data_IF_263138138283
#
_entry.id   IF_263138138283
#
_cell.length_a   1.000
_cell.length_b   1.000
_cell.length_c   1.000
_cell.angle_alpha   90.00
_cell.angle_beta   90.00
_cell.angle_gamma   90.00
#
_symmetry.space_group_name_H-M   'P 1'
#
loop_
_entity.id
_entity.type
_entity.pdbx_description
1 polymer ?
#
# COMPACT_ATOMS: atom_id res chain seq x y z
N UNK A 1 -3.16 3.84 -18.00
CA UNK A 1 -3.08 4.12 -19.69
C UNK A 1 -1.35 4.23 -19.96
N UNK A 2 -0.53 3.51 -21.00
CA UNK A 2 0.56 3.74 -21.02
C UNK A 2 1.21 5.14 -20.68
N UNK A 3 2.76 5.10 -20.17
CA UNK A 3 3.06 6.45 -19.23
C UNK A 3 3.33 7.44 -20.70
N UNK A 4 3.68 7.36 -21.64
CA UNK A 4 4.04 8.16 -22.49
C UNK A 4 2.54 8.71 -22.77
N UNK A 5 1.38 8.18 -22.63
CA UNK A 5 0.22 8.64 -23.08
C UNK A 5 -0.38 9.65 -21.49
N UNK A 6 0.30 9.60 -20.52
CA UNK A 6 -0.46 10.40 -19.35
C UNK A 6 -0.19 11.79 -19.57
N UNK A 7 -0.50 12.46 -19.50
CA UNK A 7 -1.04 14.08 -19.64
C UNK A 7 -0.50 14.56 -18.36
N UNK A 8 0.61 15.24 -18.44
CA UNK A 8 0.97 16.21 -17.23
C UNK A 8 0.02 16.67 -16.11
N UNK A 9 -1.08 17.42 -16.48
CA UNK A 9 -2.60 17.22 -15.57
C UNK A 9 -2.68 16.29 -15.10
N UNK A 10 -3.15 15.04 -15.44
CA UNK A 10 -3.82 13.73 -14.74
C UNK A 10 -2.44 13.44 -13.85
N UNK A 11 -0.55 13.34 -14.16
CA UNK A 11 0.43 12.83 -13.32
C UNK A 11 0.04 14.05 -12.23
N UNK A 12 0.17 15.48 -12.32
CA UNK A 12 -0.42 16.34 -11.03
C UNK A 12 -1.46 16.40 -10.22
N UNK A 13 -2.58 16.05 -10.82
CA UNK A 13 -3.41 15.22 -10.09
C UNK A 13 -3.58 14.16 -8.72
N UNK A 14 -2.80 13.17 -9.92
CA UNK A 14 -2.67 11.94 -8.87
C UNK A 14 -1.27 12.07 -7.95
N UNK A 15 -0.42 13.35 -8.33
CA UNK A 15 0.67 13.37 -7.19
C UNK A 15 0.17 14.07 -6.41
N UNK A 16 -0.50 15.47 -6.37
CA UNK A 16 -1.09 15.98 -5.42
C UNK A 16 -2.36 14.93 -4.41
N UNK A 17 -3.36 13.99 -5.09
CA UNK A 17 -4.39 13.52 -4.43
C UNK A 17 -3.52 12.24 -3.61
N UNK A 18 -2.74 11.85 -4.03
CA UNK A 18 -1.81 10.30 -3.68
C UNK A 18 -0.76 10.97 -2.47
N UNK A 19 -0.04 11.48 -2.91
CA UNK A 19 1.55 11.86 -1.95
C UNK A 19 1.69 13.16 -1.38
N UNK A 20 1.31 14.10 -2.22
CA UNK A 20 0.93 15.67 -1.44
C UNK A 20 -0.37 15.78 -0.28
N UNK A 21 -1.17 15.28 -0.47
CA UNK A 21 -1.89 15.06 1.03
C UNK A 21 -1.61 14.24 1.85
N UNK A 22 -0.94 13.17 1.55
CA UNK A 22 0.30 12.67 2.87
C UNK A 22 1.08 13.89 3.35
N UNK A 23 1.80 14.49 2.69
CA UNK A 23 3.06 15.65 3.14
C UNK A 23 2.28 16.71 3.82
N UNK A 24 1.00 16.70 3.55
CA UNK A 24 0.00 17.85 4.27
C UNK A 24 -0.57 17.14 5.74
N UNK A 25 -0.92 16.03 5.90
CA UNK A 25 -1.04 15.53 6.82
C UNK A 25 -0.22 15.98 7.80
N UNK A 26 1.38 14.97 7.47
CA UNK A 26 2.17 15.19 8.07
C UNK A 26 2.52 16.94 8.50
N UNK A 27 2.73 17.59 7.88
CA UNK A 27 3.08 18.99 8.12
C UNK A 27 2.23 19.44 9.19
N UNK A 28 0.82 19.49 8.79
CA UNK A 28 0.07 20.24 10.02
C UNK A 28 -0.14 19.12 11.40
N UNK A 29 0.06 17.79 11.45
CA UNK A 29 -0.30 16.96 12.64
C UNK A 29 1.27 17.12 13.73
N UNK A 30 2.47 16.63 12.98
CA UNK A 30 3.26 17.05 13.83
C UNK A 30 4.08 17.93 14.70
N UNK A 31 3.37 19.33 14.38
CA UNK A 31 3.61 20.14 15.44
C UNK A 31 2.51 20.41 16.40
N UNK A 32 1.49 19.04 16.12
CA UNK A 32 0.75 18.95 17.45
C UNK A 32 1.35 18.12 17.86
N UNK A 33 1.67 17.12 17.55
CA UNK A 33 2.32 15.71 18.64
C UNK A 33 2.95 16.28 18.87
N UNK A 34 4.50 16.91 18.69
CA UNK A 34 5.51 17.58 19.68
C UNK A 34 4.72 17.74 20.46
N UNK A 35 4.14 19.50 20.53
CA UNK A 35 3.50 19.50 21.81
C UNK A 35 2.39 18.97 22.83
N UNK A 36 1.76 17.78 22.18
CA UNK A 36 1.67 16.74 22.88
C UNK A 36 2.71 15.68 23.54
N UNK A 37 3.96 15.60 23.41
CA UNK A 37 4.91 14.90 23.74
C UNK A 37 4.66 13.55 22.83
N UNK A 38 4.13 13.21 21.87
CA UNK A 38 4.11 12.21 21.15
C UNK A 38 2.90 12.13 20.26
N UNK A 39 2.94 11.02 19.39
CA UNK A 39 1.83 10.45 18.46
C UNK A 39 2.34 9.51 17.88
N UNK A 40 1.57 9.14 17.24
CA UNK A 40 1.63 7.84 16.09
C UNK A 40 0.81 8.71 14.07
N UNK A 41 1.33 8.37 13.50
CA UNK A 41 0.86 8.57 12.20
C UNK A 41 1.13 7.04 11.94
N UNK A 42 0.02 6.82 11.08
CA UNK A 42 -0.18 5.42 9.87
C UNK A 42 -0.51 5.79 8.40
N UNK A 43 -0.05 6.12 7.54
CA UNK A 43 -0.13 6.25 5.91
C UNK A 43 -0.55 5.23 5.30
N UNK A 44 -1.53 5.46 4.40
CA UNK A 44 -1.90 4.01 3.43
C UNK A 44 -0.86 4.32 2.72
N UNK A 45 0.06 3.69 1.97
CA UNK A 45 0.99 3.19 0.46
C UNK A 45 0.25 2.51 -0.33
N UNK A 46 1.24 1.33 -1.12
CA UNK A 46 0.52 0.30 -2.02
C UNK A 46 1.58 -1.28 -2.00
N UNK A 47 1.48 -1.61 -2.39
CA UNK A 47 2.36 -2.46 -2.67
C UNK A 47 2.84 -2.04 -4.03
N UNK A 48 1.87 -1.23 -5.20
CA UNK A 48 2.32 -0.18 -6.11
C UNK A 48 3.33 0.75 -5.61
N UNK A 49 3.44 0.93 -5.04
CA UNK A 49 4.49 1.43 -4.52
C UNK A 49 6.17 0.84 -4.34
N UNK A 50 6.41 -0.52 -3.60
CA UNK A 50 6.93 -1.57 -3.66
C UNK A 50 7.41 -1.87 -4.95
N UNK A 51 6.65 -2.45 -5.85
CA UNK A 51 6.79 -2.78 -6.90
C UNK A 51 5.71 -1.45 -7.85
N UNK A 52 5.40 -2.37 -9.64
CA UNK A 52 5.06 -1.73 -10.58
C UNK A 52 4.08 -2.53 -11.07
N UNK A 53 3.28 -1.46 -11.10
CA UNK A 53 1.47 -1.97 -11.81
C UNK A 53 1.39 -1.07 -13.45
N UNK A 54 1.17 -2.31 -14.60
CA UNK A 54 0.71 -1.86 -15.53
C UNK A 54 -0.21 -0.61 -15.80
N UNK A 55 0.21 0.51 -16.64
CA UNK A 55 -0.64 1.68 -16.82
C UNK A 55 -0.81 2.70 -15.23
N UNK A 56 -0.55 2.28 -14.51
CA UNK A 56 0.04 3.07 -13.00
C UNK A 56 0.74 3.84 -13.00
N UNK A 57 2.07 4.51 -14.40
CA UNK A 57 2.85 5.41 -13.57
C UNK A 57 3.01 6.20 -12.84
N UNK A 58 2.05 7.77 -12.73
CA UNK A 58 1.99 8.38 -11.58
C UNK A 58 1.91 7.74 -10.18
N UNK A 59 0.97 6.75 -10.30
CA UNK A 59 -0.10 6.22 -9.07
C UNK A 59 1.62 5.42 -8.07
N UNK A 60 1.67 4.73 -9.03
CA UNK A 60 3.22 3.75 -8.61
C UNK A 60 4.30 5.16 -7.63
N UNK A 61 4.26 6.07 -9.03
CA UNK A 61 5.57 6.79 -8.25
C UNK A 61 5.03 7.46 -6.67
N UNK A 62 3.71 8.02 -6.97
CA UNK A 62 2.92 8.51 -5.78
C UNK A 62 3.45 8.08 -4.23
N UNK A 63 2.84 6.51 -4.84
CA UNK A 63 2.77 5.70 -3.69
C UNK A 63 4.29 5.22 -3.13
N UNK A 64 5.31 5.44 -4.05
CA UNK A 64 6.65 4.86 -3.62
C UNK A 64 7.07 6.32 -2.48
N UNK A 65 6.85 7.37 -3.31
CA UNK A 65 6.62 8.86 -2.76
C UNK A 65 6.37 8.60 -1.09
N UNK A 66 5.08 8.04 -0.80
CA UNK A 66 4.63 7.91 0.34
C UNK A 66 5.56 6.64 0.93
N UNK A 67 5.73 5.80 0.44
CA UNK A 67 6.83 4.67 1.10
C UNK A 67 7.91 5.89 1.81
N UNK A 68 8.64 6.21 0.86
CA UNK A 68 10.13 7.04 1.31
C UNK A 68 10.02 8.13 2.14
N UNK A 69 8.66 8.80 1.95
CA UNK A 69 7.87 9.93 2.95
C UNK A 69 7.99 10.26 4.14
N UNK A 70 7.37 8.72 4.30
CA UNK A 70 7.19 7.97 5.95
C UNK A 70 8.41 7.42 6.92
N UNK A 71 9.34 7.50 5.94
CA UNK A 71 10.84 6.64 6.34
C UNK A 71 11.54 8.36 7.17
N UNK A 72 11.73 9.09 6.00
CA UNK A 72 12.12 10.50 6.62
C UNK A 72 11.27 11.17 7.96
N UNK A 73 9.87 11.21 7.70
CA UNK A 73 8.73 11.60 8.95
C UNK A 73 9.70 10.91 9.62
N UNK A 74 9.90 9.76 10.17
CA UNK A 74 10.06 8.83 11.01
C UNK A 74 11.34 9.14 11.78
N UNK A 75 12.06 9.26 10.61
CA UNK A 75 13.52 9.27 11.49
C UNK A 75 13.41 10.97 11.91
N UNK A 76 12.81 12.16 11.51
CA UNK A 76 12.99 13.33 11.92
C UNK A 76 12.35 13.40 13.16
N UNK A 77 11.17 12.69 13.60
CA UNK A 77 10.37 12.82 14.41
C UNK A 77 10.43 11.61 15.55
N UNK A 78 11.54 10.53 15.54
CA UNK A 78 11.49 9.82 16.93
C UNK A 78 11.85 10.75 17.69
N UNK A 79 13.02 11.28 17.83
CA UNK A 79 13.44 12.37 19.03
C UNK A 79 12.37 12.85 19.96
N UNK A 80 10.95 12.83 19.25
CA UNK A 80 9.67 13.36 19.91
C UNK A 80 8.85 12.76 20.25
N UNK A 81 9.21 11.67 20.29
CA UNK A 81 7.96 10.21 20.63
C UNK A 81 6.65 10.01 19.40
N UNK A 82 7.04 10.24 18.10
CA UNK A 82 6.09 10.38 17.42
C UNK A 82 6.53 9.50 16.53
N UNK A 83 6.10 8.38 16.49
CA UNK A 83 5.93 7.30 15.52
C UNK A 83 5.13 7.30 14.00
N UNK A 84 5.89 7.08 13.13
CA UNK A 84 5.51 7.23 11.86
C UNK A 84 6.11 5.70 10.53
N UNK A 85 4.71 5.26 10.48
CA UNK A 85 4.66 3.97 9.52
C UNK A 85 4.07 3.80 8.62
N UNK A 86 3.77 3.34 7.61
CA UNK A 86 2.75 2.89 6.82
C UNK A 86 2.34 1.14 6.42
N UNK A 87 1.33 1.44 5.62
CA UNK A 87 0.51 0.37 5.36
C UNK A 87 0.26 -0.06 3.64
N UNK A 88 1.17 -1.09 2.93
CA UNK A 88 1.05 -1.24 1.98
C UNK A 88 0.14 -2.60 1.34
N UNK A 89 -1.28 -2.21 0.90
CA UNK A 89 -1.96 -3.22 0.90
C UNK A 89 -2.13 -3.35 -0.43
N UNK A 90 -2.28 -5.13 -1.11
CA UNK A 90 -2.65 -5.07 -2.69
C UNK A 90 -3.73 -5.10 -3.00
N UNK A 91 -4.87 -5.72 -3.68
CA UNK A 91 -5.95 -5.72 -4.28
C UNK A 91 -6.84 -5.91 -2.97
N UNK A 92 -7.33 -5.04 -2.84
CA UNK A 92 -9.23 -4.72 -1.48
C UNK A 92 -9.85 -4.46 -1.90
N UNK A 93 -11.31 -4.94 -1.74
CA UNK A 93 -12.33 -5.14 -2.42
C UNK A 93 -12.50 -3.86 -1.63
N UNK A 94 -12.66 -2.82 -2.38
CA UNK A 94 -13.33 -1.50 -1.97
C UNK A 94 -14.36 -1.33 -3.21
N UNK A 95 -14.60 0.17 -2.95
CA UNK A 95 -15.97 1.16 -4.13
C UNK A 95 -14.44 1.27 -5.64
N UNK A 96 -13.72 1.48 -5.20
CA UNK A 96 -12.44 1.55 -6.44
C UNK A 96 -12.48 0.14 -7.20
N UNK A 97 -12.24 -0.93 -6.46
CA UNK A 97 -12.39 -2.36 -6.97
C UNK A 97 -13.63 -2.82 -8.20
N UNK A 98 -14.76 -2.04 -7.40
CA UNK A 98 -16.01 -2.15 -7.76
C UNK A 98 -16.36 -1.40 -8.98
N UNK A 99 -15.65 0.10 -8.96
CA UNK A 99 -15.66 0.68 -10.13
C UNK A 99 -14.93 0.23 -11.09
N UNK A 100 -13.73 -0.25 -11.14
CA UNK A 100 -13.29 -0.88 -11.90
C UNK A 100 -13.53 -2.02 -12.63
N UNK A 101 -13.87 -2.72 -11.85
CA UNK A 101 -14.86 -4.17 -12.36
C UNK A 101 -16.39 -4.16 -12.63
N UNK A 102 -16.59 -2.75 -12.72
CA UNK A 102 -18.09 -2.53 -13.04
C UNK A 102 -18.41 -3.07 -14.10
N UNK A 103 -17.87 -3.50 -15.31
CA UNK A 103 -18.26 -4.10 -16.60
C UNK A 103 -18.66 -5.85 -16.27
N UNK A 104 -17.80 -6.47 -15.80
CA UNK A 104 -17.70 -7.38 -15.72
C UNK A 104 -17.00 -7.97 -13.59
N UNK A 105 -18.10 -7.60 -13.15
CA UNK A 105 -17.43 -8.25 -10.95
C UNK A 105 -16.95 -9.09 -11.30
N UNK A 106 -17.54 -10.28 -11.39
CA UNK A 106 -17.10 -11.16 -10.92
C UNK A 106 -15.88 -11.84 -11.86
N UNK A 107 -15.38 -11.41 -13.30
CA UNK A 107 -14.43 -12.09 -13.31
C UNK A 107 -13.39 -10.94 -13.18
N UNK A 108 -13.26 -9.48 -12.94
CA UNK A 108 -12.56 -8.80 -11.98
C UNK A 108 -12.35 -9.12 -10.37
N UNK A 109 -13.06 -9.84 -9.54
CA UNK A 109 -13.01 -10.33 -8.93
C UNK A 109 -12.16 -11.86 -8.80
N UNK A 110 -12.71 -12.21 -9.93
CA UNK A 110 -11.94 -13.26 -9.63
C UNK A 110 -10.44 -13.13 -10.19
N UNK A 111 -9.92 -12.69 -10.99
CA UNK A 111 -8.75 -12.15 -11.42
C UNK A 111 -7.73 -11.33 -10.55
N UNK A 112 -8.40 -10.67 -9.73
CA UNK A 112 -7.57 -10.44 -8.90
C UNK A 112 -7.50 -11.20 -7.35
N UNK A 113 -8.58 -12.04 -7.35
CA UNK A 113 -8.70 -12.99 -6.28
C UNK A 113 -7.23 -14.30 -6.66
N UNK A 114 -7.15 -14.35 -8.11
CA UNK A 114 -5.98 -15.48 -8.59
C UNK A 114 -4.47 -15.01 -8.57
N UNK A 115 -4.29 -13.18 -8.32
CA UNK A 115 -3.15 -13.33 -8.50
C UNK A 115 -2.90 -12.83 -6.98
N UNK A 116 -3.32 -13.20 -6.17
CA UNK A 116 -2.92 -13.60 -4.36
C UNK A 116 -3.19 -14.87 -4.36
N UNK A 117 -1.57 -15.20 -3.59
CA UNK A 117 -1.25 -16.30 -2.76
C UNK A 117 -2.50 -17.12 -2.16
N UNK A 118 -3.50 -16.24 -1.73
CA UNK A 118 -4.37 -16.62 -0.76
C UNK A 118 -5.40 -16.56 -1.39
N UNK A 119 -5.88 -16.64 -2.94
CA UNK A 119 -6.75 -16.71 -3.64
C UNK A 119 -8.67 -16.09 -3.79
N UNK A 120 -7.70 -14.45 -2.78
CA UNK A 120 -8.59 -14.09 -2.94
C UNK A 120 -8.50 -12.52 -2.30
N UNK A 121 -8.99 -11.63 -2.70
CA UNK A 121 -8.93 -10.35 -2.60
C UNK A 121 -8.68 -9.88 -1.09
N UNK A 122 -8.38 -8.85 -0.28
CA UNK A 122 -9.02 -8.92 0.65
C UNK A 122 -9.71 -7.46 1.39
N UNK A 123 -10.34 -7.72 2.44
CA UNK A 123 -11.49 -7.29 2.83
C UNK A 123 -10.92 -5.55 3.80
N UNK A 124 -11.85 -4.71 3.59
CA UNK A 124 -11.39 -3.11 4.22
C UNK A 124 -10.60 -3.52 5.69
N UNK A 125 -11.45 -4.51 6.68
CA UNK A 125 -11.00 -4.20 7.39
C UNK A 125 -9.59 -5.20 8.21
N UNK A 126 -9.13 -6.05 7.21
CA UNK A 126 -8.17 -6.98 7.59
C UNK A 126 -6.52 -5.30 6.90
N UNK A 127 -6.95 -4.24 6.43
CA UNK A 127 -6.33 -3.80 6.68
C UNK A 127 -6.33 -2.33 7.45
N UNK A 128 -7.65 -2.64 8.16
CA UNK A 128 -8.08 -1.66 9.29
C UNK A 128 -7.41 -1.85 10.91
N UNK A 129 -7.19 -3.66 10.60
CA UNK A 129 -6.32 -4.14 11.87
C UNK A 129 -4.95 -4.29 11.53
N UNK A 130 -4.64 -4.18 10.33
CA UNK A 130 -2.98 -3.64 10.37
C UNK A 130 -2.60 -2.35 10.91
N UNK A 131 -3.44 -1.16 10.04
CA UNK A 131 -3.47 0.05 10.95
C UNK A 131 -3.64 0.28 12.08
N UNK A 132 -4.43 -0.71 12.58
CA UNK A 132 -4.92 -0.59 14.38
C UNK A 132 -3.53 -0.49 15.19
N UNK A 133 -2.82 -2.32 14.93
CA UNK A 133 -1.94 -3.07 15.16
C UNK A 133 -0.54 -1.52 15.33
N UNK A 134 -0.29 -0.98 13.92
CA UNK A 134 0.51 0.06 13.98
C UNK A 134 0.44 1.70 14.96
N UNK A 135 -0.74 1.78 15.12
CA UNK A 135 -1.10 2.62 16.01
C UNK A 135 -1.00 2.55 17.48
N UNK A 136 -1.56 1.14 17.90
CA UNK A 136 -1.42 0.67 19.07
C UNK A 136 -0.02 0.64 19.76
N UNK A 137 0.16 0.84 21.15
CA UNK A 137 1.45 0.89 21.75
C UNK A 137 2.08 -1.05 21.72
N UNK A 138 1.73 -1.93 21.48
CA UNK A 138 1.59 -3.17 20.60
C UNK A 138 2.71 -2.99 19.50
N UNK A 139 3.14 -1.75 18.78
CA UNK A 139 3.81 -1.38 17.94
C UNK A 139 4.65 -0.25 18.19
N UNK A 140 5.26 0.12 19.69
CA UNK A 140 6.17 0.92 20.11
C UNK A 140 7.61 1.23 19.76
N UNK A 141 8.22 0.02 19.49
CA UNK A 141 9.51 0.04 18.81
C UNK A 141 9.46 -0.13 17.38
N UNK A 142 8.51 -0.24 16.33
CA UNK A 142 7.93 0.24 14.87
C UNK A 142 7.84 1.38 14.88
N UNK A 143 8.83 2.30 14.07
CA UNK A 143 9.14 3.43 13.55
C UNK A 143 9.53 3.55 11.79
N UNK A 144 8.85 4.22 10.93
CA UNK A 144 9.50 3.79 9.35
C UNK A 144 9.29 2.64 8.54
N UNK A 145 8.56 1.61 9.26
CA UNK A 145 8.02 0.58 8.66
C UNK A 145 7.49 0.63 7.84
N UNK A 146 7.41 -0.34 6.54
CA UNK A 146 6.03 -0.15 5.88
C UNK A 146 5.62 -1.64 5.76
N UNK A 147 4.50 -1.91 6.20
CA UNK A 147 3.77 -2.97 6.29
C UNK A 147 3.30 -3.60 5.40
N UNK A 148 3.16 -4.78 4.52
CA UNK A 148 2.94 -5.30 3.78
C UNK A 148 1.64 -6.41 4.22
N UNK A 149 0.62 -5.69 3.23
CA UNK A 149 -1.20 -6.40 3.47
C UNK A 149 -1.41 -6.85 2.60
N UNK A 150 -0.99 -8.10 1.95
CA UNK A 150 -1.36 -7.82 0.41
C UNK A 150 -1.71 -9.67 -0.25
N UNK A 151 -1.84 -10.39 0.90
CA UNK A 151 -2.31 -11.65 0.95
C UNK A 151 -1.36 -12.75 0.21
N UNK A 152 0.44 -12.39 -0.16
CA UNK A 152 1.51 -12.67 -0.50
C UNK A 152 1.67 -12.52 -2.22
N UNK A 153 0.63 -11.21 -2.53
CA UNK A 153 1.16 -10.93 -3.69
C UNK A 153 2.67 -10.45 -4.20
N UNK A 154 2.80 -9.26 -3.39
CA UNK A 154 4.55 -9.06 -3.84
C UNK A 154 5.66 -10.56 -3.13
N UNK A 155 5.10 -11.23 -2.11
CA UNK A 155 5.99 -12.67 -2.14
C UNK A 155 6.49 -13.29 -3.13
N UNK A 156 5.64 -13.00 -4.31
CA UNK A 156 6.16 -13.83 -5.46
C UNK A 156 6.99 -13.62 -6.47
N UNK A 157 8.31 -14.19 -6.83
CA UNK A 157 8.72 -13.82 -7.80
C UNK A 157 8.69 -13.55 -9.03
N UNK A 158 6.87 -14.31 -9.62
CA UNK A 158 6.85 -14.46 -10.91
C UNK A 158 7.29 -16.24 -11.90
N UNK A 159 7.88 -16.33 -11.29
CA UNK A 159 8.37 -18.24 -11.68
C UNK A 159 6.99 -18.81 -11.52
N UNK A 160 6.47 -19.30 -12.87
CA UNK A 160 5.87 -21.01 -12.83
C UNK A 160 5.70 -21.41 -11.25
N UNK A 161 4.64 -21.92 -10.87
CA UNK A 161 4.73 -22.99 -9.85
C UNK A 161 5.27 -24.31 -10.08
N UNK A 162 6.62 -24.45 -9.84
CA UNK A 162 7.46 -26.01 -10.43
C UNK A 162 7.23 -27.32 -9.30
N UNK A 163 6.36 -27.28 -8.43
CA UNK A 163 5.67 -28.09 -7.91
C UNK A 163 5.06 -29.30 -8.79
N UNK A 164 4.50 -28.72 -10.29
CA UNK A 164 4.02 -29.58 -11.11
C UNK A 164 4.61 -30.17 -11.65
N UNK A 165 5.77 -30.21 -11.25
CA UNK A 165 7.07 -30.94 -12.06
C UNK A 165 8.03 -32.00 -11.45
N UNK A 166 7.14 -32.10 -10.15
CA UNK A 166 7.67 -32.46 -9.00
C UNK A 166 7.38 -34.21 -8.73
N UNK A 167 6.17 -34.08 -9.28
CA UNK A 167 5.22 -35.00 -8.78
C UNK A 167 5.15 -36.22 -10.41
N UNK A 168 6.10 -37.22 -10.57
CA UNK A 168 5.29 -38.36 -11.35
C UNK A 168 4.57 -38.28 -11.35
N UNK A 169 3.33 -38.60 -12.55
CA UNK A 169 2.19 -39.19 -12.12
C UNK A 169 2.07 -40.20 -11.98
N UNK A 170 1.73 -40.63 -11.05
CA UNK A 170 1.23 -42.22 -10.46
C UNK A 170 0.54 -43.10 -11.49
N UNK A 171 1.00 -43.34 -12.08
CA UNK A 171 0.04 -44.45 -13.26
C UNK A 171 -0.18 -45.55 -12.54
#
# INVERSE_FOLDING_TARGET
>A
MPLESLSIEDWNRTLAVTLTSVFLGIKYTVPIFRRQGGGVIVNTASISGIRADYGMGAYNAAKAGVINLTRNAALENAPYQIRVNCVCPGGINTRVSQILGRDDEDGFRKMMGDAHPLGRMGEPEEIAHAILFLASDAASFITGASLVVDGGITSHTGLPDLTAFSHPSST
#
